data_IF_984196848396
#
_entry.id   IF_984196848396
#
_cell.length_a   1.000
_cell.length_b   1.000
_cell.length_c   1.000
_cell.angle_alpha   90.00
_cell.angle_beta   90.00
_cell.angle_gamma   90.00
#
_symmetry.space_group_name_H-M   'P 1'
#
loop_
_entity.id
_entity.type
_entity.pdbx_description
1 polymer ?
#
# COMPACT_ATOMS: atom_id res chain seq x y z
N UNK A 1 -12.56 9.42 -7.87
CA UNK A 1 -11.33 9.89 -8.24
C UNK A 1 -10.65 8.47 -8.23
N UNK A 2 -10.37 7.66 -9.38
CA UNK A 2 -9.33 6.34 -8.99
C UNK A 2 -7.83 6.77 -9.56
N UNK A 3 -6.87 5.84 -9.01
CA UNK A 3 -5.43 6.27 -9.03
C UNK A 3 -5.25 4.43 -9.62
N UNK A 4 -4.32 4.54 -10.40
CA UNK A 4 -3.55 3.82 -11.05
C UNK A 4 -2.17 3.98 -10.82
N UNK A 5 -1.36 3.18 -10.24
CA UNK A 5 0.09 3.62 -9.66
C UNK A 5 0.55 1.66 -9.46
N UNK A 6 -0.24 0.75 -10.36
CA UNK A 6 0.02 -0.34 -10.07
C UNK A 6 -0.43 -1.45 -8.92
N UNK A 7 0.73 -2.40 -8.31
CA UNK A 7 0.78 -3.05 -6.66
C UNK A 7 0.23 -1.96 -5.82
N UNK A 8 0.89 -0.36 -5.97
CA UNK A 8 0.74 0.80 -5.00
C UNK A 8 -0.65 1.64 -4.99
N UNK A 9 -1.58 1.02 -5.85
CA UNK A 9 -2.67 1.54 -6.13
C UNK A 9 -3.53 1.67 -4.96
N UNK A 10 -3.64 0.86 -4.30
CA UNK A 10 -4.88 1.35 -2.48
C UNK A 10 -4.34 1.54 -1.72
N UNK A 11 -2.75 1.99 -1.64
CA UNK A 11 -2.26 3.26 -0.45
C UNK A 11 -1.82 4.10 -1.32
N UNK A 12 -2.05 4.04 -2.59
CA UNK A 12 -1.90 5.75 -3.09
C UNK A 12 -3.51 6.01 -2.78
N UNK A 13 -3.94 5.49 -3.13
CA UNK A 13 -5.74 6.35 -3.09
C UNK A 13 -5.61 6.18 -1.33
N UNK A 14 -5.15 5.50 -0.75
CA UNK A 14 -5.69 5.79 0.98
C UNK A 14 -4.55 6.82 0.91
N UNK A 15 -3.55 7.64 0.83
CA UNK A 15 -2.62 8.32 1.09
C UNK A 15 -3.06 9.63 0.36
N UNK A 16 -3.96 9.37 -0.80
CA UNK A 16 -4.88 10.73 -1.33
C UNK A 16 -6.16 10.89 -0.07
N UNK A 17 -6.70 10.11 -0.05
CA UNK A 17 -7.57 10.31 1.17
C UNK A 17 -7.21 10.99 2.36
N UNK A 18 -6.13 10.54 2.98
CA UNK A 18 -5.60 11.28 3.86
C UNK A 18 -5.01 12.45 3.46
N UNK A 19 -4.39 13.29 2.97
CA UNK A 19 -4.53 14.53 2.14
C UNK A 19 -5.34 15.49 2.23
N UNK A 20 -6.64 14.72 1.64
CA UNK A 20 -7.91 15.77 1.58
C UNK A 20 -8.77 15.89 2.89
N UNK A 21 -8.59 15.08 3.90
CA UNK A 21 -9.55 15.02 5.06
C UNK A 21 -8.30 16.14 5.69
N UNK A 22 -6.89 16.26 5.41
CA UNK A 22 -5.86 17.05 6.25
C UNK A 22 -6.21 18.26 5.70
N UNK A 23 -6.16 18.67 4.25
CA UNK A 23 -6.55 19.52 3.94
C UNK A 23 -8.02 20.23 3.90
N UNK A 24 -8.68 19.54 4.29
CA UNK A 24 -10.45 19.61 4.89
C UNK A 24 -11.16 19.66 3.91
N UNK A 25 -10.53 18.85 2.53
CA UNK A 25 -11.42 19.41 1.22
C UNK A 25 -12.50 18.20 1.88
N UNK A 26 -12.57 17.41 2.69
CA UNK A 26 -13.68 16.54 3.14
C UNK A 26 -13.79 16.05 4.54
N UNK A 27 -14.95 15.90 5.06
CA UNK A 27 -14.57 15.47 6.63
C UNK A 27 -14.69 13.21 6.80
N UNK A 28 -15.16 13.54 5.50
CA UNK A 28 -15.07 11.49 5.43
C UNK A 28 -14.34 10.82 4.07
N UNK A 29 -13.34 10.24 4.08
CA UNK A 29 -13.31 9.48 3.16
C UNK A 29 -13.91 8.15 2.76
N UNK A 30 -13.71 7.64 1.80
CA UNK A 30 -13.74 6.00 1.37
C UNK A 30 -12.10 5.76 0.38
N UNK A 31 -11.62 4.98 1.14
CA UNK A 31 -10.07 4.63 0.16
C UNK A 31 -9.94 3.16 0.11
N UNK A 32 -9.99 2.59 -1.18
CA UNK A 32 -9.35 1.39 -0.68
C UNK A 32 -8.75 1.05 -2.39
N UNK A 33 -8.89 -1.03 -2.66
CA UNK A 33 -8.27 -1.32 -3.83
C UNK A 33 -9.34 -2.15 -4.04
N UNK A 34 -9.61 -2.73 -5.63
CA UNK A 34 -9.51 -4.01 -6.41
C UNK A 34 -9.07 -4.30 -7.34
N UNK A 35 -9.20 -5.67 -7.44
CA UNK A 35 -8.20 -6.49 -8.45
C UNK A 35 -8.83 -7.79 -8.74
N UNK A 36 -9.24 -7.84 -10.00
CA UNK A 36 -10.03 -8.63 -10.65
C UNK A 36 -9.49 -8.92 -11.88
N UNK A 37 -8.95 -10.40 -11.98
CA UNK A 37 -8.24 -10.95 -13.61
C UNK A 37 -9.46 -11.76 -13.94
N UNK A 38 -10.23 -11.15 -15.33
CA UNK A 38 -11.37 -11.02 -15.87
C UNK A 38 -10.98 -12.24 -17.14
N UNK A 39 -9.61 -12.42 -17.39
CA UNK A 39 -8.94 -12.98 -18.38
C UNK A 39 -7.15 -13.41 -17.83
N UNK A 40 -6.91 -14.05 -18.55
CA UNK A 40 -5.82 -14.69 -18.22
C UNK A 40 -4.62 -13.95 -19.10
N UNK A 41 -4.51 -12.67 -19.45
CA UNK A 41 -3.65 -12.23 -19.60
C UNK A 41 -2.40 -11.89 -18.87
N UNK A 42 -2.68 -11.67 -17.66
CA UNK A 42 -1.79 -10.91 -16.33
C UNK A 42 -0.93 -12.50 -16.37
N UNK A 43 -0.83 -13.48 -16.66
CA UNK A 43 -0.67 -14.75 -16.33
C UNK A 43 -0.11 -14.60 -17.73
N UNK A 44 -0.16 -14.80 -19.13
CA UNK A 44 0.53 -14.76 -20.11
C UNK A 44 1.87 -14.08 -20.29
N UNK A 45 1.32 -12.52 -19.71
CA UNK A 45 2.53 -11.38 -20.12
C UNK A 45 3.39 -11.76 -18.58
N UNK A 46 3.64 -12.13 -17.50
CA UNK A 46 4.63 -12.29 -16.85
C UNK A 46 5.15 -13.38 -16.81
N UNK A 47 4.05 -14.27 -17.23
CA UNK A 47 5.54 -15.94 -17.84
C UNK A 47 6.44 -15.65 -18.88
N UNK A 48 6.33 -14.42 -19.73
CA UNK A 48 6.56 -14.53 -20.87
C UNK A 48 7.98 -13.06 -20.10
N UNK A 49 7.88 -12.58 -18.82
CA UNK A 49 8.99 -11.98 -18.62
C UNK A 49 9.70 -12.57 -17.16
N UNK A 50 9.52 -13.76 -17.37
CA UNK A 50 9.60 -14.73 -15.97
C UNK A 50 9.71 -14.88 -14.62
N UNK A 51 8.52 -13.73 -14.29
CA UNK A 51 7.55 -13.40 -13.51
C UNK A 51 7.10 -13.87 -12.07
N UNK A 52 6.83 -15.37 -12.91
CA UNK A 52 5.47 -15.74 -12.16
C UNK A 52 6.23 -17.17 -11.26
N UNK A 53 6.15 -17.33 -9.95
CA UNK A 53 6.79 -18.73 -9.00
C UNK A 53 6.57 -19.37 -10.11
N UNK A 54 7.57 -20.55 -10.61
CA UNK A 54 7.88 -21.86 -10.70
C UNK A 54 6.92 -23.18 -10.07
N UNK A 55 6.38 -23.06 -8.57
CA UNK A 55 5.51 -23.62 -7.93
C UNK A 55 4.21 -23.26 -7.25
N UNK A 56 3.45 -22.00 -8.50
CA UNK A 56 2.85 -21.07 -7.77
C UNK A 56 2.46 -20.97 -6.08
N UNK A 57 3.81 -20.41 -5.71
CA UNK A 57 4.06 -19.82 -4.09
C UNK A 57 4.60 -18.53 -4.03
N UNK A 58 4.03 -17.59 -3.70
CA UNK A 58 4.76 -16.49 -3.27
C UNK A 58 5.49 -16.54 -1.69
N UNK A 59 7.04 -17.19 -2.08
CA UNK A 59 7.89 -17.25 -0.67
C UNK A 59 9.00 -15.93 -0.29
N UNK A 60 7.91 -15.21 0.01
CA UNK A 60 8.72 -13.62 0.41
C UNK A 60 9.47 -13.68 1.59
N UNK A 61 11.00 -13.66 1.07
CA UNK A 61 12.27 -13.48 2.09
C UNK A 61 12.77 -14.90 2.20
N UNK A 62 12.07 -15.90 1.02
CA UNK A 62 13.12 -17.30 1.27
C UNK A 62 14.40 -17.47 0.26
N UNK A 63 15.11 -18.14 0.66
CA UNK A 63 15.92 -18.52 0.03
C UNK A 63 15.55 -19.71 -1.34
N UNK A 64 14.54 -20.03 -1.54
CA UNK A 64 14.01 -20.62 -2.69
C UNK A 64 12.81 -19.65 -2.71
N UNK A 65 13.39 -18.44 -2.72
CA UNK A 65 11.95 -17.50 -3.83
C UNK A 65 12.28 -17.43 -5.34
N UNK A 66 11.58 -17.75 -5.70
CA UNK A 66 11.44 -17.62 -7.66
C UNK A 66 10.59 -17.02 -8.19
N UNK A 67 9.82 -16.18 -7.70
CA UNK A 67 8.33 -15.08 -8.46
C UNK A 67 7.61 -14.73 -7.79
N UNK A 68 6.68 -14.13 -8.20
CA UNK A 68 5.23 -14.53 -7.26
C UNK A 68 4.56 -14.79 -8.03
N UNK A 69 2.89 -14.85 -7.19
CA UNK A 69 1.75 -15.30 -7.91
C UNK A 69 0.82 -14.35 -7.96
N UNK A 70 -0.26 -14.39 -8.50
CA UNK A 70 -1.08 -13.11 -8.68
C UNK A 70 -2.53 -13.86 -7.63
N UNK A 71 -3.48 -12.92 -7.05
CA UNK A 71 -4.30 -12.66 -6.40
C UNK A 71 -5.32 -11.75 -6.41
N UNK A 72 -6.56 -11.93 -6.44
CA UNK A 72 -7.85 -11.20 -6.51
C UNK A 72 -8.15 -10.78 -5.38
N UNK A 73 -8.67 -9.70 -5.45
CA UNK A 73 -9.63 -9.42 -3.66
C UNK A 73 -9.86 -7.58 -3.90
N UNK A 74 -11.03 -7.09 -3.07
CA UNK A 74 -11.21 -6.04 -2.55
C UNK A 74 -11.37 -5.64 -1.00
N UNK A 75 -10.82 -4.25 -1.17
CA UNK A 75 -11.10 -3.55 0.40
C UNK A 75 -11.61 -2.61 0.05
N UNK A 76 -12.00 -1.81 1.73
CA UNK A 76 -12.80 -0.13 1.30
C UNK A 76 -12.38 0.47 2.82
N UNK A 77 -11.55 1.58 3.08
CA UNK A 77 -11.54 1.66 4.66
C UNK A 77 -12.28 2.90 4.35
N UNK A 78 -13.35 3.22 5.67
CA UNK A 78 -13.38 4.34 5.98
C UNK A 78 -12.92 5.49 6.97
N UNK A 79 -12.32 6.59 5.92
CA UNK A 79 -11.24 7.51 7.08
C UNK A 79 -12.02 8.81 7.17
N UNK A 80 -11.84 9.19 8.24
CA UNK A 80 -12.03 10.59 9.21
C UNK A 80 -11.18 10.95 10.51
N UNK A 81 -10.78 12.14 10.32
CA UNK A 81 -10.26 13.09 11.37
C UNK A 81 -10.53 12.54 13.13
N UNK A 82 -9.35 12.05 13.30
CA UNK A 82 -9.68 11.23 14.87
C UNK A 82 -10.47 12.01 15.92
N UNK A 83 -10.41 13.49 15.94
CA UNK A 83 -11.05 14.10 16.42
C UNK A 83 -12.52 13.83 15.94
N UNK A 84 -13.17 13.79 14.86
CA UNK A 84 -14.62 13.95 14.74
C UNK A 84 -14.96 12.72 15.24
N UNK A 85 -14.26 11.32 14.72
CA UNK A 85 -14.67 10.10 14.65
C UNK A 85 -15.12 10.07 16.29
N UNK A 86 -14.17 10.36 17.08
CA UNK A 86 -14.47 10.21 19.02
C UNK A 86 -15.59 11.20 19.05
N UNK A 87 -15.81 12.52 18.47
CA UNK A 87 -17.18 13.20 19.06
C UNK A 87 -18.28 12.21 18.27
N UNK A 88 -18.28 11.81 17.73
CA UNK A 88 -19.52 11.47 16.86
C UNK A 88 -19.22 9.73 17.47
N UNK A 89 -19.16 9.43 18.52
CA UNK A 89 -18.86 8.32 19.29
C UNK A 89 -18.39 7.10 18.51
N UNK A 90 -17.42 7.07 17.38
CA UNK A 90 -17.92 6.03 16.10
C UNK A 90 -16.50 5.46 16.54
N UNK A 91 -16.03 3.91 16.55
CA UNK A 91 -14.98 2.69 16.60
C UNK A 91 -14.27 3.27 15.99
N UNK A 92 -13.02 3.23 16.78
CA UNK A 92 -11.93 3.62 15.69
C UNK A 92 -10.93 2.16 15.61
N UNK A 93 -10.78 1.58 14.76
CA UNK A 93 -10.19 0.27 14.10
C UNK A 93 -8.81 0.40 14.25
N UNK A 94 -8.12 1.84 13.76
CA UNK A 94 -6.59 1.90 13.74
C UNK A 94 -6.35 3.53 13.33
N UNK A 95 -4.91 4.16 13.43
CA UNK A 95 -4.91 5.28 13.56
C UNK A 95 -3.93 5.35 11.98
N UNK A 96 -3.99 5.74 11.13
CA UNK A 96 -3.31 6.33 10.03
C UNK A 96 -1.96 7.30 10.61
N UNK A 97 -1.18 7.23 11.15
CA UNK A 97 0.08 7.78 12.02
C UNK A 97 0.94 8.79 10.69
N UNK A 98 0.98 7.91 9.60
CA UNK A 98 1.43 8.49 8.23
C UNK A 98 1.43 8.26 7.14
N UNK A 99 1.54 8.51 5.92
CA UNK A 99 1.27 7.96 4.90
C UNK A 99 2.81 8.80 3.68
N UNK A 100 3.26 8.28 2.80
CA UNK A 100 4.12 8.79 1.93
C UNK A 100 4.05 8.53 0.74
N UNK A 101 4.36 8.68 -0.67
CA UNK A 101 4.06 8.10 -1.89
C UNK A 101 5.61 9.00 -2.78
N UNK A 102 6.42 8.40 -3.09
CA UNK A 102 7.22 8.69 -4.39
C UNK A 102 7.39 8.01 -5.45
N UNK A 103 8.42 8.15 -6.07
CA UNK A 103 8.65 7.19 -7.21
C UNK A 103 10.30 7.11 -7.71
N UNK A 104 10.45 6.12 -8.01
CA UNK A 104 11.83 5.00 -8.47
C UNK A 104 12.67 6.14 -9.21
N UNK A 105 12.13 6.94 -9.85
CA UNK A 105 13.10 7.66 -10.56
C UNK A 105 14.16 6.82 -12.18
N UNK A 106 14.99 7.43 -12.51
CA UNK A 106 15.91 7.12 -13.13
C UNK A 106 16.72 5.47 -11.94
N UNK A 107 16.46 3.95 -12.34
CA UNK A 107 16.59 3.38 -12.49
C UNK A 107 17.73 2.17 -12.82
N UNK A 108 18.37 1.10 -12.31
CA UNK A 108 18.62 0.25 -13.28
C UNK A 108 17.85 -0.77 -14.25
N UNK A 109 16.67 -0.25 -14.54
CA UNK A 109 15.88 -0.91 -15.30
C UNK A 109 14.20 -0.42 -15.14
N UNK A 110 13.51 -0.83 -15.77
CA UNK A 110 11.94 -0.05 -15.72
C UNK A 110 11.26 -0.68 -14.04
N UNK A 111 11.46 -1.91 -14.00
CA UNK A 111 10.72 -2.85 -13.31
C UNK A 111 12.14 -3.42 -12.22
N UNK A 112 13.16 -2.74 -11.82
CA UNK A 112 14.41 -3.19 -10.97
C UNK A 112 14.07 -2.13 -9.81
N UNK A 113 13.41 -2.67 -8.77
CA UNK A 113 13.53 -2.10 -7.35
C UNK A 113 14.50 -1.32 -6.96
N UNK A 114 14.42 0.39 -6.69
CA UNK A 114 16.00 1.17 -6.26
C UNK A 114 16.00 0.68 -4.62
N UNK A 115 16.99 0.72 -4.44
CA UNK A 115 17.42 0.41 -2.73
C UNK A 115 17.62 1.66 -1.92
N UNK A 116 17.59 2.79 -2.42
CA UNK A 116 17.77 3.92 -1.76
C UNK A 116 16.76 4.86 -1.84
N UNK A 117 15.62 4.55 -2.39
CA UNK A 117 14.35 5.14 -3.00
C UNK A 117 13.03 5.02 -2.45
N UNK A 118 12.95 3.57 -1.47
CA UNK A 118 12.29 3.15 -1.06
C UNK A 118 12.96 3.22 0.29
N UNK A 119 13.97 3.07 0.81
CA UNK A 119 14.44 4.04 2.08
C UNK A 119 14.20 5.78 2.22
N UNK A 120 13.96 6.37 1.37
CA UNK A 120 13.35 8.03 1.92
C UNK A 120 12.05 7.42 2.73
N UNK A 121 11.20 6.99 1.72
CA UNK A 121 9.74 6.23 1.82
C UNK A 121 9.62 5.86 3.51
N UNK A 122 10.48 5.30 3.37
CA UNK A 122 10.72 4.33 5.16
C UNK A 122 10.90 5.50 6.06
N UNK A 123 12.38 6.31 5.86
CA UNK A 123 12.97 6.86 6.42
C UNK A 123 12.75 8.32 7.49
N UNK A 124 11.69 8.87 6.37
CA UNK A 124 11.21 10.74 6.45
C UNK A 124 10.97 10.55 7.88
N UNK A 125 10.35 12.02 8.33
CA UNK A 125 10.80 11.71 9.95
C UNK A 125 8.83 11.33 9.92
N UNK A 126 8.87 10.23 10.61
CA UNK A 126 7.32 9.96 11.32
C UNK A 126 7.32 10.52 12.37
N UNK A 127 6.38 10.64 12.86
CA UNK A 127 5.52 10.94 14.06
C UNK A 127 5.91 10.02 14.74
N UNK A 128 6.92 9.68 15.96
CA UNK A 128 6.80 8.81 17.07
C UNK A 128 5.70 8.20 17.51
N UNK A 129 5.61 6.98 17.66
CA UNK A 129 4.27 6.21 18.24
C UNK A 129 4.08 6.56 19.43
N UNK A 130 2.93 7.28 20.01
CA UNK A 130 2.32 7.56 21.05
C UNK A 130 2.19 6.88 22.13
N UNK A 131 2.72 4.91 21.69
CA UNK A 131 2.50 4.14 22.41
C UNK A 131 3.56 3.10 22.02
N UNK A 132 4.89 3.29 22.54
CA UNK A 132 5.56 2.41 22.14
C UNK A 132 5.38 0.82 22.31
N UNK A 133 5.57 0.11 21.85
CA UNK A 133 6.01 -1.56 21.83
C UNK A 133 5.95 -1.93 23.01
N UNK A 134 5.12 -2.36 24.06
CA UNK A 134 5.81 -3.17 25.45
C UNK A 134 6.32 -4.06 25.30
N UNK A 135 7.92 -3.73 25.11
CA UNK A 135 8.45 -5.14 25.61
C UNK A 135 8.17 -5.86 27.15
N UNK A 136 6.88 -6.80 27.09
CA UNK A 136 7.32 -7.52 28.07
C UNK A 136 8.17 -9.25 27.66
N UNK A 137 9.34 -9.16 27.93
CA UNK A 137 10.22 -10.09 28.08
C UNK A 137 9.86 -11.70 27.97
#
# INVERSE_FOLDING_TARGET
MTIDSSCSSALAALHVAVQALRAGDCDMALAGGVTVMGSPGFFVEFSKQHALSDDGHCRPYSAQASGTVWAEGAAMFVLQRKSAALRNGRRVLAEVRASALNQDGRSAGLAAPPARRSADCSGGPWPRPASGPSRSA
#
